data_IF_365718510404
#
_entry.id   IF_365718510404
#
_cell.length_a   1.000
_cell.length_b   1.000
_cell.length_c   1.000
_cell.angle_alpha   90.00
_cell.angle_beta   90.00
_cell.angle_gamma   90.00
#
_symmetry.space_group_name_H-M   'P 1'
#
loop_
_entity.id
_entity.type
_entity.pdbx_description
1 polymer ?
#
# COMPACT_ATOMS: atom_id res chain seq x y z
N UNK A 1 9.22 -8.34 4.56
CA UNK A 1 10.66 -9.46 5.05
C UNK A 1 11.60 -8.98 4.58
N UNK A 2 12.53 -7.70 5.41
CA UNK A 2 13.63 -7.42 4.27
C UNK A 2 14.67 -8.13 4.16
N UNK A 3 15.46 -8.41 3.27
CA UNK A 3 16.75 -8.75 2.92
C UNK A 3 17.52 -8.53 4.06
N UNK A 4 17.99 -9.25 4.91
CA UNK A 4 19.44 -9.65 5.13
C UNK A 4 20.83 -10.32 4.17
N UNK A 5 20.56 -9.48 3.59
CA UNK A 5 22.12 -9.62 3.09
C UNK A 5 23.12 -8.95 3.75
N UNK A 6 23.26 -8.99 4.94
CA UNK A 6 24.69 -8.55 5.38
C UNK A 6 25.39 -8.68 4.00
N UNK A 7 26.50 -7.36 4.26
CA UNK A 7 27.56 -7.45 2.81
C UNK A 7 28.69 -8.23 3.90
N UNK A 8 29.00 -9.44 3.92
CA UNK A 8 29.92 -10.27 4.17
C UNK A 8 31.30 -10.02 3.69
N UNK A 9 32.14 -10.18 3.90
CA UNK A 9 33.83 -9.44 3.51
C UNK A 9 33.55 -10.09 1.85
N UNK A 10 34.46 -9.79 1.09
CA UNK A 10 34.96 -10.50 -0.17
C UNK A 10 34.91 -11.67 -0.10
N UNK A 11 34.06 -12.50 -1.00
CA UNK A 11 34.37 -13.97 -0.88
C UNK A 11 35.12 -14.22 -1.06
N UNK A 12 35.94 -15.82 -0.76
CA UNK A 12 37.06 -16.41 -0.27
C UNK A 12 37.46 -16.45 -1.86
N UNK A 13 38.50 -16.52 -2.06
CA UNK A 13 39.21 -17.00 -3.92
C UNK A 13 38.44 -18.57 -4.21
N UNK A 14 38.28 -19.27 -3.37
CA UNK A 14 37.57 -19.72 -3.20
C UNK A 14 36.22 -20.26 -3.93
N UNK A 15 35.14 -19.45 -2.96
CA UNK A 15 33.90 -19.00 -3.39
C UNK A 15 33.38 -18.48 -4.50
N UNK A 16 34.71 -17.44 -5.29
CA UNK A 16 34.90 -16.80 -6.50
C UNK A 16 34.81 -18.12 -7.91
N UNK A 17 35.70 -18.84 -7.42
CA UNK A 17 36.61 -19.63 -7.97
C UNK A 17 35.25 -20.78 -8.59
N UNK A 18 34.70 -20.80 -7.00
CA UNK A 18 33.02 -22.04 -7.48
C UNK A 18 32.35 -21.11 -8.55
N UNK A 19 32.21 -20.23 -8.33
CA UNK A 19 30.74 -19.19 -8.48
C UNK A 19 31.57 -18.90 -10.34
N UNK A 20 32.47 -18.96 -11.03
CA UNK A 20 33.00 -19.54 -11.92
C UNK A 20 32.47 -20.53 -12.87
N UNK A 21 33.14 -21.53 -12.38
CA UNK A 21 32.25 -22.74 -12.93
C UNK A 21 30.75 -23.51 -12.51
N UNK A 22 30.71 -22.99 -11.49
CA UNK A 22 28.58 -22.23 -11.60
C UNK A 22 28.12 -21.91 -12.55
N UNK A 23 28.77 -21.06 -13.08
CA UNK A 23 28.22 -19.96 -14.34
C UNK A 23 28.75 -20.92 -15.57
N UNK A 24 29.80 -21.39 -15.63
CA UNK A 24 30.16 -22.51 -16.90
C UNK A 24 29.32 -23.79 -17.62
N UNK A 25 28.50 -24.43 -16.20
CA UNK A 25 27.76 -25.51 -16.58
C UNK A 25 27.02 -25.13 -17.46
N UNK A 26 26.78 -26.35 -18.63
CA UNK A 26 25.63 -26.41 -19.07
C UNK A 26 23.93 -26.60 -18.27
N UNK A 27 22.88 -25.94 -18.65
CA UNK A 27 21.66 -26.28 -18.49
C UNK A 27 21.41 -27.64 -17.66
N UNK A 28 21.44 -28.30 -16.64
CA UNK A 28 20.60 -29.28 -16.69
C UNK A 28 22.26 -30.42 -16.14
N UNK A 29 23.24 -29.99 -15.58
CA UNK A 29 23.80 -31.09 -15.25
C UNK A 29 23.87 -31.53 -13.73
N UNK A 30 23.96 -32.41 -13.27
CA UNK A 30 24.19 -32.69 -11.75
C UNK A 30 25.42 -32.31 -10.73
N UNK A 31 24.90 -31.95 -10.23
CA UNK A 31 25.75 -31.07 -9.10
C UNK A 31 27.00 -32.07 -8.17
N UNK A 32 26.41 -32.93 -8.79
CA UNK A 32 27.97 -33.80 -8.71
C UNK A 32 29.67 -34.27 -8.74
N UNK A 33 29.84 -33.10 -10.29
CA UNK A 33 30.67 -32.79 -10.62
C UNK A 33 31.74 -32.32 -9.91
N UNK A 34 31.23 -31.41 -8.71
CA UNK A 34 31.76 -30.44 -8.03
C UNK A 34 32.18 -31.19 -6.55
N UNK A 35 32.31 -31.97 -6.89
CA UNK A 35 32.92 -33.04 -5.54
C UNK A 35 34.53 -32.89 -4.84
N UNK A 36 35.17 -31.80 -5.54
CA UNK A 36 36.58 -31.33 -4.71
C UNK A 36 36.24 -30.52 -4.30
N UNK A 37 35.55 -29.50 -3.78
CA UNK A 37 35.74 -28.25 -2.29
C UNK A 37 34.03 -28.54 -2.31
N UNK A 38 34.47 -28.77 -0.66
CA UNK A 38 33.29 -28.97 0.60
C UNK A 38 32.50 -27.26 0.42
N UNK A 39 32.83 -26.57 0.58
CA UNK A 39 32.72 -25.15 0.17
C UNK A 39 32.12 -24.68 -0.84
N UNK A 40 32.23 -25.42 -2.17
CA UNK A 40 31.89 -25.18 -3.18
C UNK A 40 30.25 -25.82 -3.43
N UNK A 41 30.28 -26.92 -2.65
CA UNK A 41 28.89 -27.94 -2.42
C UNK A 41 28.15 -27.07 -1.54
N UNK A 42 28.74 -25.97 -0.44
CA UNK A 42 28.20 -25.59 0.55
C UNK A 42 27.26 -24.35 0.05
N UNK A 43 28.13 -23.45 -1.32
CA UNK A 43 27.53 -22.31 -1.68
C UNK A 43 26.25 -22.80 -2.67
N UNK A 44 26.57 -23.83 -3.65
CA UNK A 44 25.93 -24.75 -4.50
C UNK A 44 24.93 -24.39 -3.94
N UNK A 45 24.82 -25.59 -3.37
CA UNK A 45 23.23 -25.92 -1.95
C UNK A 45 22.63 -24.87 -1.23
N UNK A 46 23.23 -23.39 -0.92
CA UNK A 46 22.47 -22.37 -0.41
C UNK A 46 22.05 -21.35 -1.73
N UNK A 47 22.75 -21.61 -3.11
CA UNK A 47 21.96 -20.96 -4.06
C UNK A 47 21.00 -21.48 -4.72
N UNK A 48 20.67 -22.78 -5.21
CA UNK A 48 19.75 -23.78 -5.23
C UNK A 48 18.65 -23.57 -4.12
N UNK A 49 19.03 -23.68 -2.91
CA UNK A 49 17.50 -23.33 -1.94
C UNK A 49 16.84 -21.92 -2.40
N UNK A 50 18.21 -21.01 -2.48
CA UNK A 50 17.72 -19.50 -2.25
C UNK A 50 16.62 -19.10 -3.56
N UNK A 51 17.24 -20.07 -4.87
CA UNK A 51 16.39 -20.34 -6.11
C UNK A 51 15.15 -20.87 -6.27
N UNK A 52 15.12 -22.04 -5.40
CA UNK A 52 13.93 -22.71 -5.21
C UNK A 52 12.76 -22.09 -4.37
N UNK A 53 13.31 -21.24 -2.94
CA UNK A 53 12.26 -20.25 -2.51
C UNK A 53 11.45 -19.29 -3.49
N UNK A 54 12.40 -18.76 -4.24
CA UNK A 54 11.98 -17.41 -5.05
C UNK A 54 11.38 -17.99 -5.61
N UNK A 55 11.40 -19.14 -6.94
CA UNK A 55 10.61 -19.69 -7.87
C UNK A 55 9.48 -20.22 -7.10
N UNK A 56 8.97 -20.49 -5.73
CA UNK A 56 8.09 -21.21 -5.12
C UNK A 56 7.04 -19.66 -5.01
N UNK A 57 7.76 -18.75 -4.94
CA UNK A 57 7.33 -17.87 -4.15
C UNK A 57 6.60 -17.05 -5.75
N UNK A 58 6.78 -17.14 -6.44
CA UNK A 58 6.97 -16.80 -7.85
C UNK A 58 5.34 -17.50 -8.23
N UNK A 59 5.76 -18.70 -8.28
CA UNK A 59 4.79 -19.84 -9.15
C UNK A 59 3.84 -19.55 -7.84
N UNK A 60 3.82 -19.34 -6.30
CA UNK A 60 2.46 -18.81 -5.60
C UNK A 60 1.84 -17.77 -5.99
N UNK A 61 2.76 -16.45 -6.26
CA UNK A 61 1.86 -15.43 -7.01
C UNK A 61 1.43 -15.88 -8.52
N UNK A 62 1.45 -16.37 -9.10
CA UNK A 62 1.54 -16.38 -10.52
C UNK A 62 -0.29 -17.53 -10.38
N UNK A 63 0.04 -18.53 -9.28
CA UNK A 63 -1.13 -19.41 -9.11
C UNK A 63 -2.18 -18.77 -8.48
N UNK A 64 -1.72 -18.02 -7.37
CA UNK A 64 -3.06 -16.70 -7.18
C UNK A 64 -3.55 -16.13 -8.35
N UNK A 65 -2.58 -15.53 -9.00
CA UNK A 65 -3.46 -14.52 -10.02
C UNK A 65 -4.19 -15.15 -11.10
N UNK A 66 -4.12 -16.47 -11.54
CA UNK A 66 -4.69 -17.26 -12.20
C UNK A 66 -5.81 -17.98 -11.82
N UNK A 67 -5.63 -18.54 -10.72
CA UNK A 67 -6.84 -18.79 -10.05
C UNK A 67 -8.15 -17.94 -9.74
N UNK A 68 -7.61 -16.45 -9.96
CA UNK A 68 -8.58 -15.42 -9.80
C UNK A 68 -8.96 -14.99 -10.62
N UNK A 69 -7.96 -15.03 -11.99
CA UNK A 69 -8.72 -14.94 -13.43
C UNK A 69 -9.62 -16.08 -14.31
N UNK A 70 -9.68 -17.17 -13.54
CA UNK A 70 -10.13 -18.80 -13.80
C UNK A 70 -11.54 -18.75 -12.92
N UNK A 71 -11.77 -17.62 -11.77
CA UNK A 71 -13.02 -16.90 -11.35
C UNK A 71 -13.84 -16.01 -11.70
N UNK A 72 -13.03 -15.22 -12.37
CA UNK A 72 -14.00 -13.97 -13.51
C UNK A 72 -14.18 -14.90 -14.39
N UNK A 73 -13.77 -15.52 -15.04
CA UNK A 73 -13.95 -16.55 -16.88
C UNK A 73 -15.11 -17.51 -16.22
N UNK A 74 -15.15 -17.50 -14.79
CA UNK A 74 -16.26 -19.51 -14.95
C UNK A 74 -17.47 -18.74 -14.73
N UNK A 75 -17.93 -17.18 -15.36
CA UNK A 75 -19.16 -17.25 -14.82
C UNK A 75 -19.92 -17.30 -15.78
N UNK A 76 -20.03 -18.33 -17.29
CA UNK A 76 -21.22 -18.44 -17.90
C UNK A 76 -22.26 -19.57 -17.17
N UNK A 77 -22.20 -19.85 -16.23
CA UNK A 77 -23.31 -20.79 -15.44
C UNK A 77 -24.01 -19.83 -14.93
N UNK A 78 -25.89 -19.87 -15.30
CA UNK A 78 -26.67 -19.16 -14.10
C UNK A 78 -25.96 -17.83 -13.06
N UNK A 79 -25.81 -17.03 -13.30
CA UNK A 79 -25.85 -16.20 -11.63
C UNK A 79 -27.16 -15.98 -11.02
N UNK A 80 -26.69 -16.66 -9.66
CA UNK A 80 -27.78 -16.17 -8.93
C UNK A 80 -28.06 -14.47 -9.01
N UNK A 81 -29.53 -14.12 -8.81
CA UNK A 81 -29.67 -13.03 -9.10
C UNK A 81 -29.01 -11.60 -8.42
N UNK A 82 -28.16 -10.97 -9.47
CA UNK A 82 -27.37 -10.10 -8.78
C UNK A 82 -28.41 -9.36 -7.24
N UNK A 83 -27.65 -9.59 -6.69
CA UNK A 83 -27.85 -8.96 -5.13
C UNK A 83 -27.27 -7.75 -5.45
N UNK A 84 -27.95 -6.97 -5.99
CA UNK A 84 -26.60 -5.17 -6.04
C UNK A 84 -26.36 -5.10 -4.36
N UNK A 85 -25.10 -5.34 -5.19
CA UNK A 85 -23.95 -5.74 -3.90
C UNK A 85 -23.68 -4.35 -2.82
N UNK A 86 -23.61 -4.57 -1.53
CA UNK A 86 -23.92 -3.03 -0.42
C UNK A 86 -22.56 -2.20 -0.95
N UNK A 87 -22.98 -1.28 -1.51
CA UNK A 87 -22.27 0.19 -1.22
C UNK A 87 -20.90 0.13 -0.49
N UNK A 88 -19.84 0.12 -1.11
CA UNK A 88 -18.80 -0.16 -0.54
C UNK A 88 -17.50 -0.13 -1.05
N UNK A 89 -16.40 0.94 -0.58
CA UNK A 89 -14.82 0.56 -1.11
C UNK A 89 -13.78 0.52 -0.24
N UNK A 90 -13.06 0.02 -0.41
CA UNK A 90 -11.62 -0.16 0.62
C UNK A 90 -10.77 0.29 -0.54
N UNK A 91 -9.68 1.59 -0.72
CA UNK A 91 -8.55 2.11 -1.36
C UNK A 91 -7.34 2.09 -0.33
N UNK A 92 -6.22 1.90 -1.25
CA UNK A 92 -5.17 1.75 -0.67
C UNK A 92 -4.16 2.33 -1.62
N UNK A 93 -2.97 2.93 -0.81
CA UNK A 93 -1.94 3.82 -0.87
C UNK A 93 -1.17 2.98 -1.56
N UNK A 94 -0.56 3.70 -3.29
CA UNK A 94 0.32 3.50 -4.43
C UNK A 94 1.62 4.06 -4.09
N UNK A 95 2.45 3.65 -4.38
CA UNK A 95 3.75 3.73 -4.29
C UNK A 95 4.18 5.54 -5.18
N UNK A 96 3.70 5.33 -6.03
CA UNK A 96 3.98 6.36 -6.99
C UNK A 96 2.93 7.48 -6.78
N UNK A 97 2.06 7.61 -5.89
CA UNK A 97 0.75 8.41 -5.86
C UNK A 97 1.18 10.03 -5.33
N UNK A 98 2.74 10.00 -4.37
CA UNK A 98 2.55 10.96 -3.22
C UNK A 98 3.96 12.20 -4.43
N UNK A 99 3.90 11.85 -5.27
CA UNK A 99 4.99 12.44 -6.62
C UNK A 99 4.29 13.49 -7.31
N UNK A 100 2.91 13.11 -7.04
CA UNK A 100 1.84 14.05 -8.12
C UNK A 100 0.71 14.74 -6.93
N UNK A 101 0.69 14.24 -5.87
CA UNK A 101 -0.08 14.97 -4.78
C UNK A 101 0.05 16.64 -4.59
N UNK A 102 -0.12 17.66 -5.08
CA UNK A 102 0.17 18.69 -4.42
C UNK A 102 -0.59 20.30 -5.05
N UNK A 103 -1.64 19.37 -6.09
CA UNK A 103 -2.38 20.51 -7.20
C UNK A 103 -3.34 21.01 -6.30
N UNK A 104 -3.68 21.12 -5.30
CA UNK A 104 -4.60 21.93 -3.80
C UNK A 104 -5.94 22.54 -4.76
N UNK A 105 -5.43 22.96 -5.72
CA UNK A 105 -6.72 23.80 -6.79
C UNK A 105 -7.81 22.76 -6.78
N UNK A 106 -7.37 21.69 -7.37
CA UNK A 106 -8.87 20.79 -7.61
C UNK A 106 -9.67 20.34 -6.25
N UNK A 107 -9.65 20.60 -5.05
CA UNK A 107 -9.79 20.73 -3.81
C UNK A 107 -10.32 21.42 -2.82
N UNK A 108 -10.48 22.70 -3.80
CA UNK A 108 -10.99 23.74 -3.16
C UNK A 108 -9.69 24.53 -2.20
N UNK A 109 -10.20 25.49 -0.94
CA UNK A 109 -9.68 25.77 0.27
C UNK A 109 -9.48 25.29 0.89
N UNK A 110 -8.50 24.68 1.30
CA UNK A 110 -8.08 23.44 2.50
C UNK A 110 -7.53 24.49 3.63
N UNK A 111 -7.65 23.71 4.66
CA UNK A 111 -6.74 24.52 6.19
C UNK A 111 -5.19 24.19 6.04
N UNK A 112 -4.41 24.92 6.52
CA UNK A 112 -3.12 24.79 6.53
C UNK A 112 -3.13 23.34 7.07
N UNK A 113 -3.77 22.70 7.88
CA UNK A 113 -3.33 21.70 8.75
C UNK A 113 -3.85 20.50 8.10
N UNK A 114 -4.46 20.82 6.88
CA UNK A 114 -5.19 19.65 5.98
C UNK A 114 -4.47 20.08 4.23
N UNK A 115 -3.55 20.62 4.10
CA UNK A 115 -3.38 21.09 3.17
C UNK A 115 -2.98 20.70 1.77
N UNK A 116 -2.72 18.96 2.17
CA UNK A 116 -2.44 17.95 0.87
C UNK A 116 -3.31 17.48 0.77
N UNK A 117 -4.53 17.01 -0.41
CA UNK A 117 -5.32 15.85 -0.84
C UNK A 117 -4.48 14.86 -1.17
N UNK A 118 -4.76 13.96 -0.34
CA UNK A 118 -4.26 12.39 -1.13
C UNK A 118 -5.23 11.87 -2.66
N UNK A 119 -4.44 12.36 -3.87
CA UNK A 119 -5.34 12.49 -4.81
C UNK A 119 -5.62 10.74 -6.10
N UNK A 120 -4.44 10.37 -5.30
CA UNK A 120 -3.93 8.77 -6.19
C UNK A 120 -4.10 7.53 -5.23
N UNK A 121 -5.03 7.18 -4.87
CA UNK A 121 -5.86 5.55 -4.57
C UNK A 121 -5.60 4.60 -5.63
N UNK A 122 -5.20 3.30 -5.14
CA UNK A 122 -5.42 2.52 -5.63
C UNK A 122 -6.88 1.75 -5.04
N UNK A 123 -7.43 1.32 -6.30
CA UNK A 123 -9.12 0.80 -6.02
C UNK A 123 -9.39 -0.05 -7.01
N UNK A 124 -8.44 -0.78 -7.44
CA UNK A 124 -8.81 -2.35 -8.44
C UNK A 124 -7.55 -3.13 -8.08
N UNK A 125 -7.58 -3.85 -7.06
CA UNK A 125 -6.62 -4.68 -6.33
C UNK A 125 -7.00 -5.58 -5.86
N UNK A 126 -6.20 -6.90 -5.43
CA UNK A 126 -6.22 -7.83 -4.47
C UNK A 126 -6.87 -7.01 -2.74
N UNK A 127 -6.20 -6.00 -2.02
CA UNK A 127 -6.55 -5.30 -0.97
C UNK A 127 -7.53 -4.07 -1.48
N UNK A 128 -7.61 -3.86 -2.69
CA UNK A 128 -9.03 -2.74 -2.75
C UNK A 128 -9.95 -2.97 -3.73
N UNK A 129 -11.16 -2.42 -3.24
CA UNK A 129 -12.10 -2.22 -4.22
C UNK A 129 -12.90 -1.26 -4.23
N UNK A 130 -14.14 -1.19 -5.16
CA UNK A 130 -14.91 -0.34 -5.06
C UNK A 130 -16.22 -0.82 -6.00
N UNK A 131 -17.35 -0.95 -4.92
CA UNK A 131 -18.79 -1.40 -5.24
C UNK A 131 -20.09 -0.78 -5.22
N UNK A 132 -20.27 -0.14 -5.74
CA UNK A 132 -21.65 0.57 -5.74
C UNK A 132 -21.47 1.78 -5.54
N UNK A 133 -20.36 2.09 -5.73
CA UNK A 133 -19.43 3.78 -5.39
C UNK A 133 -18.63 4.23 -6.59
N UNK A 134 -18.60 5.25 -6.96
CA UNK A 134 -17.31 6.00 -7.98
C UNK A 134 -15.89 6.17 -7.26
N UNK A 135 -15.29 6.08 -7.44
CA UNK A 135 -13.65 7.04 -7.39
C UNK A 135 -13.48 7.35 -8.45
N UNK A 136 -13.03 8.76 -8.51
CA UNK A 136 -12.25 9.29 -9.34
C UNK A 136 -11.31 10.34 -8.69
N UNK A 137 -9.86 10.53 -9.54
CA UNK A 137 -8.85 11.27 -8.66
C UNK A 137 -9.21 11.60 -7.09
N UNK A 138 -8.69 11.01 -6.27
CA UNK A 138 -8.52 10.84 -5.11
C UNK A 138 -10.21 11.06 -4.05
N UNK A 139 -11.53 11.19 -4.68
CA UNK A 139 -12.38 11.12 -4.69
C UNK A 139 -13.39 9.54 -4.03
N UNK A 140 -14.21 9.64 -3.71
CA UNK A 140 -15.06 8.63 -3.26
C UNK A 140 -15.97 9.11 -3.28
N UNK A 141 -17.09 8.83 -4.70
CA UNK A 141 -18.43 9.36 -4.80
C UNK A 141 -19.45 8.44 -4.09
N UNK A 142 -20.69 8.94 -3.76
CA UNK A 142 -21.54 8.49 -3.05
C UNK A 142 -22.85 8.16 -4.40
N UNK A 143 -23.06 6.94 -4.50
CA UNK A 143 -24.16 6.43 -5.42
C UNK A 143 -25.84 6.46 -4.94
N UNK A 144 -25.72 5.78 -3.49
CA UNK A 144 -26.68 6.40 -2.98
C UNK A 144 -26.99 6.26 -1.78
N UNK A 145 -28.02 7.10 -1.32
CA UNK A 145 -27.73 7.48 -0.40
C UNK A 145 -28.26 6.85 1.01
N UNK A 146 -27.73 6.99 2.33
CA UNK A 146 -27.88 6.33 3.44
C UNK A 146 -26.83 6.51 4.54
N UNK A 147 -26.57 5.75 5.55
CA UNK A 147 -25.86 5.76 6.82
C UNK A 147 -24.81 5.04 6.46
N UNK A 148 -23.27 5.63 6.04
CA UNK A 148 -22.04 4.96 5.96
C UNK A 148 -20.76 5.63 7.14
N UNK A 149 -20.47 4.09 7.55
CA UNK A 149 -18.99 4.39 8.10
C UNK A 149 -18.37 4.58 7.44
N UNK A 150 -17.57 5.99 7.24
CA UNK A 150 -15.92 6.45 6.51
C UNK A 150 -14.38 6.02 7.34
N UNK A 151 -14.16 5.51 6.97
CA UNK A 151 -12.36 5.60 7.34
C UNK A 151 -11.23 6.02 6.68
N UNK A 152 -10.31 6.17 7.37
CA UNK A 152 -9.11 5.88 6.83
C UNK A 152 -7.43 5.67 7.66
N UNK A 153 -6.57 5.17 7.45
CA UNK A 153 -5.28 5.34 8.14
C UNK A 153 -4.49 5.91 7.10
N UNK A 154 -3.72 6.78 7.60
CA UNK A 154 -2.48 7.52 7.08
C UNK A 154 -1.29 7.14 8.17
N UNK A 155 -0.12 6.20 7.39
CA UNK A 155 1.04 5.73 8.00
C UNK A 155 1.85 6.77 7.85
N UNK A 156 2.25 7.71 8.78
CA UNK A 156 3.76 8.86 8.37
C UNK A 156 4.81 8.04 8.64
N UNK A 157 5.72 8.66 7.81
CA UNK A 157 7.16 7.86 7.67
C UNK A 157 7.99 9.66 8.23
N UNK A 158 8.47 9.82 8.58
CA UNK A 158 9.51 11.10 9.04
C UNK A 158 10.80 10.35 8.99
N UNK A 159 12.03 10.94 8.57
CA UNK A 159 13.33 10.89 8.78
C UNK A 159 13.46 11.89 10.37
N UNK A 160 14.35 11.77 10.96
CA UNK A 160 14.89 12.96 11.88
C UNK A 160 15.32 13.81 11.56
N UNK A 161 14.77 15.09 11.86
CA UNK A 161 15.22 16.38 11.08
C UNK A 161 16.41 16.76 12.94
N UNK A 162 17.53 17.04 12.01
CA UNK A 162 18.20 17.46 12.95
C UNK A 162 17.67 18.46 14.12
N UNK A 163 18.06 18.89 15.46
CA UNK A 163 17.90 19.59 16.75
C UNK A 163 17.73 20.98 16.39
N UNK A 164 16.31 21.31 16.07
CA UNK A 164 15.71 23.08 16.27
C UNK A 164 14.13 23.13 15.59
N UNK A 165 13.84 21.84 15.00
CA UNK A 165 12.51 21.89 14.43
C UNK A 165 11.18 21.35 15.61
N UNK A 166 10.33 22.26 15.58
CA UNK A 166 9.17 21.77 16.99
C UNK A 166 8.97 20.72 16.22
N UNK A 167 8.86 19.34 16.75
CA UNK A 167 7.82 18.01 16.00
C UNK A 167 6.68 18.28 14.86
N UNK A 168 6.98 17.77 13.60
CA UNK A 168 5.81 18.02 12.82
C UNK A 168 4.43 17.90 13.55
N UNK A 169 3.29 18.29 13.63
CA UNK A 169 2.23 18.12 13.36
C UNK A 169 1.17 16.95 12.77
N UNK A 170 1.41 16.05 12.64
CA UNK A 170 0.70 14.82 11.94
C UNK A 170 -0.53 15.13 11.70
N UNK A 171 -1.23 15.61 10.61
CA UNK A 171 -2.79 15.84 10.41
C UNK A 171 -3.29 15.23 9.43
N UNK A 172 -4.66 13.75 9.71
CA UNK A 172 -5.35 13.02 9.07
C UNK A 172 -6.72 14.04 9.03
N UNK A 173 -7.32 14.40 7.78
CA UNK A 173 -8.56 15.03 7.98
C UNK A 173 -9.36 13.99 6.42
N UNK A 174 -10.73 14.24 7.15
CA UNK A 174 -11.34 13.57 6.12
C UNK A 174 -12.19 13.96 5.56
N UNK A 175 -12.72 14.81 4.18
CA UNK A 175 -13.36 15.84 3.98
C UNK A 175 -14.15 15.44 3.12
N UNK A 176 -15.79 16.11 3.59
CA UNK A 176 -16.96 15.84 2.97
C UNK A 176 -16.91 16.98 1.68
N UNK A 177 -17.49 16.91 0.75
CA UNK A 177 -18.32 17.94 -0.56
C UNK A 177 -19.59 17.16 -0.54
N UNK A 178 -20.55 17.89 -0.49
CA UNK A 178 -21.91 18.30 -0.90
C UNK A 178 -21.92 18.21 -2.24
N UNK A 179 -22.86 17.92 -3.09
CA UNK A 179 -22.84 17.99 -4.68
C UNK A 179 -22.73 19.30 -4.77
N UNK A 180 -21.94 20.13 -5.65
CA UNK A 180 -21.88 21.29 -5.96
C UNK A 180 -21.88 22.41 -4.96
N UNK A 181 -21.14 22.35 -4.31
CA UNK A 181 -20.19 22.53 -2.44
C UNK A 181 -19.08 22.78 -2.46
N UNK A 182 -18.90 23.49 -1.65
CA UNK A 182 -17.06 23.39 -1.19
C UNK A 182 -16.96 22.54 -0.18
N UNK A 183 -15.62 21.56 0.18
CA UNK A 183 -15.71 20.50 0.80
C UNK A 183 -15.85 21.25 1.72
N UNK A 184 -16.07 20.51 3.00
CA UNK A 184 -16.13 20.99 4.74
C UNK A 184 -15.29 19.39 5.36
N UNK A 185 -14.60 20.04 6.33
CA UNK A 185 -14.29 18.67 7.32
C UNK A 185 -14.90 18.12 8.16
N UNK A 186 -15.22 17.18 7.71
CA UNK A 186 -15.93 15.87 8.34
C UNK A 186 -15.22 15.07 9.71
N UNK A 187 -13.65 15.04 9.74
CA UNK A 187 -13.12 14.42 10.72
C UNK A 187 -11.71 14.51 11.17
N UNK A 188 -11.12 15.05 11.96
CA UNK A 188 -9.78 15.33 11.77
C UNK A 188 -8.59 14.57 13.16
N UNK A 189 -7.89 13.73 12.81
CA UNK A 189 -6.62 13.09 13.89
C UNK A 189 -5.81 13.79 13.66
N UNK A 190 -5.10 14.19 15.06
CA UNK A 190 -4.09 14.60 14.72
C UNK A 190 -2.84 14.00 15.85
N UNK A 191 -1.82 13.78 15.62
CA UNK A 191 -0.68 13.59 16.02
C UNK A 191 0.29 14.29 16.54
N UNK A 192 0.65 14.75 17.44
CA UNK A 192 2.18 15.16 18.03
C UNK A 192 3.20 13.94 18.33
N UNK A 193 4.24 14.07 17.56
CA UNK A 193 5.60 13.55 18.34
C UNK A 193 6.37 14.21 18.89
N UNK A 194 6.56 13.49 20.35
CA UNK A 194 7.82 13.42 20.87
C UNK A 194 9.24 13.40 20.27
N UNK A 195 10.01 13.99 20.12
CA UNK A 195 11.22 13.36 19.37
C UNK A 195 12.33 13.30 20.32
N UNK A 196 12.48 11.82 20.50
CA UNK A 196 14.34 11.69 20.98
C UNK A 196 15.04 12.27 20.32
N UNK A 197 16.20 12.97 21.02
CA UNK A 197 17.01 13.71 20.06
C UNK A 197 17.83 12.86 19.10
N UNK A 198 18.19 11.53 19.70
CA UNK A 198 18.99 10.20 18.85
C UNK A 198 18.19 9.46 17.84
N UNK A 199 16.39 10.02 17.69
CA UNK A 199 15.68 9.01 16.75
C UNK A 199 15.97 9.34 15.45
N UNK A 200 16.13 8.42 14.49
CA UNK A 200 16.43 8.41 13.05
C UNK A 200 15.48 8.49 12.23
N UNK A 201 14.47 8.12 12.58
CA UNK A 201 13.30 8.22 12.05
C UNK A 201 11.89 8.08 13.11
N UNK A 202 10.80 8.67 12.56
CA UNK A 202 9.70 8.54 13.80
C UNK A 202 8.27 7.63 12.38
N UNK A 203 7.89 6.79 12.69
CA UNK A 203 6.48 5.93 12.61
C UNK A 203 5.73 6.40 13.56
N UNK A 204 3.77 6.66 12.42
CA UNK A 204 3.24 6.79 13.21
C UNK A 204 2.14 6.50 12.41
N UNK A 205 1.03 5.43 12.93
CA UNK A 205 -0.54 5.58 12.56
C UNK A 205 -1.39 6.10 12.59
N UNK A 206 -2.12 7.48 11.89
CA UNK A 206 -3.28 7.76 12.33
C UNK A 206 -4.23 6.86 11.77
N UNK A 207 -5.52 6.56 12.75
CA UNK A 207 -6.31 5.98 12.10
C UNK A 207 -7.57 6.75 12.72
N UNK A 208 -8.82 6.61 11.79
CA UNK A 208 -10.27 7.59 12.42
C UNK A 208 -11.63 7.19 11.21
N UNK A 209 -12.31 7.15 12.06
CA UNK A 209 -13.56 6.84 11.36
C UNK A 209 -14.65 7.45 12.21
N UNK A 210 -15.94 7.34 11.28
CA UNK A 210 -17.29 7.72 11.87
C UNK A 210 -18.31 7.32 11.08
N UNK A 211 -19.46 7.76 11.90
CA UNK A 211 -20.83 7.47 10.77
C UNK A 211 -21.10 8.39 10.26
N UNK A 212 -21.57 8.72 9.35
CA UNK A 212 -22.26 9.42 9.02
C UNK A 212 -23.57 9.89 7.71
N UNK A 213 -24.22 10.47 7.35
CA UNK A 213 -25.71 10.32 6.57
C UNK A 213 -25.27 10.88 5.53
N UNK A 214 -25.22 10.15 4.47
CA UNK A 214 -24.47 10.74 2.95
C UNK A 214 -25.86 10.94 1.86
N UNK A 215 -25.75 11.62 1.18
CA UNK A 215 -26.39 11.83 -0.30
C UNK A 215 -26.16 11.42 -1.52
N UNK A 216 -26.78 10.32 -2.17
CA UNK A 216 -25.95 10.31 -4.07
C UNK A 216 -25.31 11.61 -3.93
N UNK A 217 -24.42 11.43 -5.04
CA UNK A 217 -23.49 13.07 -5.33
C UNK A 217 -22.70 13.14 -4.69
N UNK A 218 -22.70 13.13 -3.12
CA UNK A 218 -21.88 13.91 -2.35
C UNK A 218 -20.31 12.45 -2.43
N UNK A 219 -19.49 13.58 -2.26
CA UNK A 219 -18.00 12.96 -2.45
C UNK A 219 -16.96 13.65 -1.11
N UNK A 220 -16.48 11.93 -1.30
CA UNK A 220 -15.94 11.98 -0.13
C UNK A 220 -14.18 11.88 -0.24
N UNK A 221 -12.76 12.84 0.89
CA UNK A 221 -11.81 12.71 0.19
C UNK A 221 -10.91 12.67 1.28
N UNK A 222 -9.63 11.97 1.37
CA UNK A 222 -8.65 12.65 2.46
C UNK A 222 -7.63 13.70 1.86
N UNK A 223 -7.15 14.46 3.33
CA UNK A 223 -5.74 14.99 3.09
C UNK A 223 -5.21 14.91 4.11
N UNK A 224 -3.86 15.49 4.31
CA UNK A 224 -2.89 15.57 5.18
C UNK A 224 -1.87 16.87 5.59
N UNK A 225 -1.22 16.99 6.44
CA UNK A 225 -0.47 18.01 6.81
C UNK A 225 0.71 18.07 6.10
N UNK A 226 1.41 16.97 5.91
CA UNK A 226 2.31 16.38 4.97
C UNK A 226 2.39 14.92 4.54
N UNK A 227 2.81 14.94 2.70
CA UNK A 227 3.25 13.53 2.10
C UNK A 227 4.13 13.30 2.69
N UNK A 228 4.93 13.34 4.04
CA UNK A 228 5.47 12.42 4.75
C UNK A 228 5.02 11.05 5.10
N UNK A 229 4.65 10.38 3.97
CA UNK A 229 3.53 9.05 3.99
C UNK A 229 4.84 7.56 3.51
N UNK A 230 4.72 6.76 4.18
CA UNK A 230 5.36 5.44 3.77
C UNK A 230 4.08 4.87 2.70
N UNK A 231 4.78 4.87 1.33
CA UNK A 231 3.99 4.28 0.51
C UNK A 231 4.34 2.81 -0.21
N UNK A 232 5.31 2.23 0.59
CA UNK A 232 5.94 1.10 0.33
C UNK A 232 5.14 -0.22 0.65
N UNK A 233 4.08 0.02 1.80
CA UNK A 233 3.66 -0.87 2.44
C UNK A 233 1.93 -0.16 2.39
N UNK A 234 0.85 -0.90 0.90
CA UNK A 234 -0.30 -1.06 0.62
C UNK A 234 -1.60 -1.46 1.92
N UNK A 235 -0.83 -1.87 2.64
CA UNK A 235 -1.77 -2.20 4.06
C UNK A 235 -1.31 -0.89 4.98
N UNK A 236 -0.26 -0.36 5.23
CA UNK A 236 -0.19 0.68 6.07
C UNK A 236 -0.98 1.93 6.13
N UNK A 237 -1.33 2.30 4.94
CA UNK A 237 -2.14 3.74 4.28
C UNK A 237 -3.22 3.30 3.33
N UNK A 238 -5.21 3.24 4.00
CA UNK A 238 -6.17 3.29 3.26
C UNK A 238 -6.91 4.14 3.56
N UNK A 239 -8.11 4.27 2.47
CA UNK A 239 -8.96 5.02 2.90
C UNK A 239 -10.66 4.13 2.14
N UNK A 240 -11.85 4.37 2.85
CA UNK A 240 -12.67 3.21 2.77
C UNK A 240 -14.09 4.06 3.29
N UNK A 241 -15.11 3.33 2.67
CA UNK A 241 -16.66 3.61 3.22
C UNK A 241 -17.43 2.41 3.30
N UNK A 242 -18.40 2.27 3.68
CA UNK A 242 -19.76 1.13 3.79
C UNK A 242 -20.42 1.83 4.33
N UNK A 243 -21.83 1.25 3.36
CA UNK A 243 -23.29 1.57 3.77
C UNK A 243 -23.73 0.89 5.05
N UNK A 244 -24.46 1.30 6.32
CA UNK A 244 -25.24 0.37 6.49
C UNK A 244 -26.25 0.45 6.42
N UNK A 245 -27.14 -0.91 6.55
CA UNK A 245 -28.60 -1.43 6.30
C UNK A 245 -28.88 -1.53 7.77
N UNK A 246 -29.98 0.08 7.83
CA UNK A 246 -30.33 0.04 9.21
C UNK A 246 -32.04 -0.19 8.56
#
# INVERSE_FOLDING_TARGET
FPSQLKSQAPGSVEELRCLQVLNQQPKGSSLEELSSSQGCLKLASTIKAYVATVTENIIRRSVVKEAWRSYFNTSEGQLPPKIAGKASAHLTLRPQSLARDGLSQRFGNLSQSCRHAITHWGHSSLHSHVQNMTYRAGRLRVEQPGKYYVYSQIYFRYRGAGAGDSGPQLVQCIQWQPAHSQPVLLLKGVGTKCWAPEADYGLHALYQGGLFELKAGDELFVSVSSLAIDSNDAAASYFGAFRLDL
#
